data_IF_298457120506
#
_entry.id   IF_298457120506
#
_cell.length_a   1.000
_cell.length_b   1.000
_cell.length_c   1.000
_cell.angle_alpha   90.00
_cell.angle_beta   90.00
_cell.angle_gamma   90.00
#
_symmetry.space_group_name_H-M   'P 1'
#
loop_
_entity.id
_entity.type
_entity.pdbx_description
1 polymer ?
#
# COMPACT_ATOMS: atom_id res chain seq x y z
N UNK A 1 1.77 6.00 -3.99
CA UNK A 1 -0.19 6.23 -3.47
C UNK A 1 -0.92 5.27 -4.42
N UNK A 2 -1.76 4.37 -3.10
CA UNK A 2 -2.57 3.09 -3.89
C UNK A 2 -3.83 3.29 -2.96
N UNK A 3 -5.00 2.84 -3.84
CA UNK A 3 -6.47 3.53 -3.80
C UNK A 3 -6.90 1.51 -3.90
N UNK A 4 -7.47 1.34 -2.89
CA UNK A 4 -8.10 0.37 -3.20
C UNK A 4 -9.38 -0.13 -2.19
N UNK A 5 -10.13 -0.14 -2.91
CA UNK A 5 -11.69 -0.72 -2.46
C UNK A 5 -12.12 -1.96 -2.20
N UNK A 6 -12.42 -2.57 -0.64
CA UNK A 6 -12.50 -3.86 -0.30
C UNK A 6 -14.02 -3.94 0.13
N UNK A 7 -14.37 -5.27 -0.51
CA UNK A 7 -15.90 -5.49 0.61
C UNK A 7 -15.88 -5.93 2.13
N UNK A 8 -17.12 -5.44 2.49
CA UNK A 8 -17.36 -5.84 3.95
C UNK A 8 -16.63 -7.17 4.29
N UNK A 9 -16.94 -8.09 3.77
CA UNK A 9 -16.11 -9.80 4.26
C UNK A 9 -15.07 -10.03 4.03
N UNK A 10 -13.87 -8.94 3.14
CA UNK A 10 -12.44 -9.23 2.97
C UNK A 10 -12.12 -8.17 3.79
N UNK A 11 -12.67 -6.95 4.84
CA UNK A 11 -11.54 -5.93 5.36
C UNK A 11 -10.60 -6.46 5.95
N UNK A 12 -10.94 -7.50 6.71
CA UNK A 12 -10.23 -7.82 8.15
C UNK A 12 -9.16 -8.89 7.29
N UNK A 13 -9.12 -9.53 6.46
CA UNK A 13 -8.23 -10.23 5.16
C UNK A 13 -7.38 -9.43 5.49
N UNK A 14 -8.13 -8.09 4.69
CA UNK A 14 -6.94 -6.95 3.59
C UNK A 14 -6.24 -6.24 4.74
N UNK A 15 -7.05 -6.10 6.01
CA UNK A 15 -5.71 -5.26 7.26
C UNK A 15 -4.96 -6.00 8.04
N UNK A 16 -4.73 -7.26 7.85
CA UNK A 16 -4.04 -8.41 8.09
C UNK A 16 -2.91 -8.51 7.03
N UNK A 17 -3.16 -8.18 5.55
CA UNK A 17 -2.27 -8.57 4.41
C UNK A 17 -1.31 -7.04 4.65
N UNK A 18 -2.09 -6.11 5.13
CA UNK A 18 -1.40 -4.92 5.71
C UNK A 18 -0.82 -4.97 6.54
N UNK A 19 -0.41 -5.93 7.52
CA UNK A 19 0.28 -5.57 8.26
C UNK A 19 1.45 -6.56 7.72
N UNK A 20 1.25 -7.26 7.27
CA UNK A 20 2.39 -8.26 6.59
C UNK A 20 3.01 -7.24 5.54
N UNK A 21 2.46 -6.01 4.82
CA UNK A 21 2.71 -5.40 3.70
C UNK A 21 3.59 -4.39 4.21
N UNK A 22 3.37 -4.05 5.61
CA UNK A 22 4.18 -2.75 5.83
C UNK A 22 5.46 -3.41 6.90
N UNK A 23 5.68 -4.81 7.36
CA UNK A 23 6.74 -5.54 7.65
C UNK A 23 7.81 -5.62 6.61
N UNK A 24 7.07 -6.14 5.26
CA UNK A 24 8.02 -6.22 4.07
C UNK A 24 8.45 -4.59 4.39
N UNK A 25 8.27 -3.73 3.76
CA UNK A 25 8.63 -2.32 3.58
C UNK A 25 9.47 -1.47 4.44
N UNK A 26 8.84 -2.05 5.79
CA UNK A 26 10.03 -1.45 6.67
C UNK A 26 11.28 -2.55 7.15
N UNK A 27 10.96 -3.53 6.63
CA UNK A 27 12.47 -4.43 6.61
C UNK A 27 13.52 -3.80 5.42
N UNK A 28 13.04 -3.28 4.02
CA UNK A 28 13.65 -3.32 3.08
C UNK A 28 14.19 -1.59 3.31
N UNK A 29 14.04 -1.40 4.18
CA UNK A 29 14.06 0.40 4.26
C UNK A 29 13.30 1.92 4.19
N UNK A 30 11.78 1.05 3.58
CA UNK A 30 11.08 1.85 3.17
C UNK A 30 9.94 2.73 4.34
N UNK A 31 9.22 3.31 4.17
CA UNK A 31 7.89 3.75 4.88
C UNK A 31 6.78 3.33 4.12
N UNK A 32 5.93 2.83 5.20
CA UNK A 32 4.48 2.48 4.23
C UNK A 32 3.15 2.50 5.85
N UNK A 33 2.02 2.95 5.11
CA UNK A 33 1.49 3.57 5.91
C UNK A 33 -0.01 3.85 5.20
N UNK A 34 -1.17 3.30 6.05
CA UNK A 34 -2.41 3.44 4.90
C UNK A 34 -3.70 4.07 5.66
N UNK A 35 -4.40 5.02 5.10
CA UNK A 35 -5.68 5.72 6.14
C UNK A 35 -7.17 4.64 5.03
N UNK A 36 -7.60 5.01 5.61
CA UNK A 36 -9.50 4.08 5.16
C UNK A 36 -10.13 5.92 5.24
N UNK A 37 -10.89 6.16 4.02
CA UNK A 37 -11.70 7.18 4.16
C UNK A 37 -12.89 7.25 5.25
N UNK A 38 -12.86 8.36 5.48
CA UNK A 38 -13.90 8.56 6.88
C UNK A 38 -15.23 8.36 6.44
N UNK A 39 -15.85 8.89 4.94
CA UNK A 39 -16.92 8.84 4.23
C UNK A 39 -17.04 7.75 3.68
N UNK A 40 -16.53 6.90 3.69
CA UNK A 40 -16.65 5.89 2.55
C UNK A 40 -15.85 4.32 3.25
N UNK A 41 -16.02 3.97 3.64
CA UNK A 41 -15.61 2.30 4.95
C UNK A 41 -15.31 1.73 3.61
N UNK A 42 -14.28 1.07 3.44
CA UNK A 42 -13.71 -0.19 2.60
C UNK A 42 -12.80 0.37 1.78
N UNK A 43 -13.01 2.06 1.69
CA UNK A 43 -11.59 2.50 0.66
C UNK A 43 -10.78 3.22 1.74
N UNK A 44 -9.70 2.33 0.86
CA UNK A 44 -8.23 2.48 1.53
C UNK A 44 -7.30 3.49 0.70
N UNK A 45 -6.15 4.04 1.31
CA UNK A 45 -5.24 4.69 0.69
C UNK A 45 -3.79 4.13 1.10
N UNK A 46 -3.28 3.81 0.36
CA UNK A 46 -2.09 3.09 1.30
C UNK A 46 -0.41 4.39 0.55
N UNK A 47 0.34 4.43 1.21
CA UNK A 47 1.32 5.74 1.07
C UNK A 47 3.12 4.44 0.84
N UNK A 48 3.60 4.86 -0.18
CA UNK A 48 5.05 4.11 -0.37
C UNK A 48 6.09 4.59 -0.04
N UNK A 49 7.41 5.18 0.93
CA UNK A 49 8.22 6.16 0.76
C UNK A 49 9.43 5.67 1.02
N UNK A 50 10.37 6.16 0.38
CA UNK A 50 12.09 6.14 1.33
C UNK A 50 12.89 6.84 0.36
N UNK A 51 13.66 7.76 0.90
CA UNK A 51 14.56 8.11 0.66
C UNK A 51 15.47 7.60 -0.08
N UNK A 52 15.48 6.35 -0.72
CA UNK A 52 16.15 5.66 -1.64
C UNK A 52 15.15 5.38 -2.46
N UNK A 53 14.86 6.36 -3.56
CA UNK A 53 14.25 5.28 -4.95
C UNK A 53 14.80 3.88 -5.42
N UNK A 54 15.53 3.40 -5.08
CA UNK A 54 16.04 2.18 -5.83
C UNK A 54 15.80 1.00 -4.36
N UNK A 55 15.56 1.09 -3.50
CA UNK A 55 15.23 0.54 -1.89
C UNK A 55 13.58 0.20 -2.27
N UNK A 56 12.84 1.48 -2.93
CA UNK A 56 11.56 1.47 -2.66
C UNK A 56 11.37 0.63 -4.21
N UNK A 57 11.46 0.46 -5.30
CA UNK A 57 11.25 -0.51 -6.58
C UNK A 57 11.82 -1.84 -5.83
N UNK A 58 12.88 -2.20 -5.79
CA UNK A 58 13.10 -3.70 -4.83
C UNK A 58 12.19 -3.83 -4.17
N UNK A 59 11.67 -3.16 -2.63
CA UNK A 59 10.55 -3.40 -2.23
C UNK A 59 9.11 -3.68 -2.69
N UNK A 60 9.10 -2.99 -3.87
CA UNK A 60 7.42 -3.41 -4.63
C UNK A 60 7.95 -4.96 -5.61
N UNK A 61 9.11 -4.84 -5.98
CA UNK A 61 9.50 -6.16 -6.85
C UNK A 61 9.49 -7.39 -6.01
N UNK A 62 9.88 -7.12 -4.98
CA UNK A 62 9.76 -8.43 -3.88
C UNK A 62 8.80 -8.72 -2.97
N UNK A 63 7.58 -7.52 -3.42
CA UNK A 63 6.09 -7.80 -2.32
C UNK A 63 5.59 -9.11 -2.82
N UNK A 64 4.83 -9.56 -1.72
CA UNK A 64 4.61 -11.07 -1.38
C UNK A 64 3.34 -11.16 -2.64
N UNK A 65 2.94 -10.03 -3.23
CA UNK A 65 1.86 -9.81 -4.16
C UNK A 65 1.60 -10.05 -5.11
N UNK A 66 1.39 -10.29 -6.07
CA UNK A 66 1.95 -9.41 -7.58
C UNK A 66 1.09 -8.24 -7.60
N UNK A 67 2.21 -7.48 -8.00
CA UNK A 67 1.95 -5.82 -7.93
C UNK A 67 0.87 -5.63 -8.52
N UNK A 68 -0.35 -4.96 -7.47
CA UNK A 68 -1.46 -4.64 -7.52
C UNK A 68 -1.44 -3.66 -8.88
N UNK A 69 -2.21 -2.81 -9.58
CA UNK A 69 -2.45 -2.08 -10.63
C UNK A 69 -1.87 -0.83 -10.23
N UNK A 70 -0.26 -0.66 -10.27
CA UNK A 70 -0.08 0.62 -10.37
C UNK A 70 -0.60 1.52 -10.57
N UNK A 71 -1.52 2.24 -9.63
CA UNK A 71 -2.50 3.80 -10.04
C UNK A 71 -1.58 4.41 -9.47
N UNK A 72 -0.77 5.12 -10.62
CA UNK A 72 0.59 6.25 -10.77
C UNK A 72 -0.71 7.20 -10.36
N UNK A 73 -0.19 8.33 -9.06
CA UNK A 73 -1.11 9.30 -8.98
C UNK A 73 -1.05 10.72 -10.50
N UNK A 74 -1.83 10.99 -10.68
CA UNK A 74 -1.52 11.74 -11.72
C UNK A 74 -2.00 13.15 -10.92
N UNK A 75 -0.67 14.20 -11.09
CA UNK A 75 -0.76 15.03 -9.93
C UNK A 75 -1.60 15.85 -11.44
N UNK A 76 -2.92 16.72 -10.86
CA UNK A 76 -3.89 17.17 -11.75
C UNK A 76 -3.36 18.55 -11.78
N UNK A 77 -2.38 19.14 -10.83
CA UNK A 77 -1.90 20.51 -10.64
C UNK A 77 -1.67 21.39 -12.07
#
# INVERSE_FOLDING_TARGET
MRHTTVPTSERDAFRKHARETRTHYTDAGCRYWMYEEADLPGAYVEFFESSDKEALVRAHATAAQPAPRLYVEVDLT
#
